data_IF_135068198584
#
_entry.id   IF_135068198584
#
_cell.length_a   1.000
_cell.length_b   1.000
_cell.length_c   1.000
_cell.angle_alpha   90.00
_cell.angle_beta   90.00
_cell.angle_gamma   90.00
#
_symmetry.space_group_name_H-M   'P 1'
#
loop_
_entity.id
_entity.type
_entity.pdbx_description
1 polymer ?
#
# COMPACT_ATOMS: atom_id res chain seq x y z
N UNK A 1 -3.93 -40.42 -20.43
CA UNK A 1 -4.52 -39.79 -19.22
C UNK A 1 -2.83 -39.44 -19.22
N UNK A 2 -2.01 -37.84 -18.64
CA UNK A 2 -1.16 -37.48 -18.77
C UNK A 2 -0.75 -37.81 -17.25
N UNK A 3 0.42 -37.74 -16.88
CA UNK A 3 1.59 -37.30 -15.87
C UNK A 3 1.57 -36.29 -15.62
N UNK A 4 1.60 -36.04 -14.07
CA UNK A 4 1.25 -35.01 -13.37
C UNK A 4 2.53 -34.22 -13.09
N UNK A 5 2.04 -32.70 -13.94
CA UNK A 5 3.32 -32.23 -13.87
C UNK A 5 3.38 -30.41 -13.10
N UNK A 6 2.43 -31.12 -12.06
CA UNK A 6 2.49 -30.08 -10.57
C UNK A 6 4.15 -29.42 -10.10
N UNK A 7 4.78 -30.59 -9.73
CA UNK A 7 6.21 -30.41 -9.22
C UNK A 7 7.06 -29.77 -10.52
N UNK A 8 6.70 -30.02 -11.86
CA UNK A 8 7.04 -29.01 -12.88
C UNK A 8 7.00 -27.09 -12.49
N UNK A 9 5.50 -27.16 -12.16
CA UNK A 9 5.45 -25.88 -12.31
C UNK A 9 5.85 -24.80 -11.52
N UNK A 10 6.37 -23.82 -11.60
CA UNK A 10 6.80 -22.70 -10.51
C UNK A 10 5.33 -21.79 -10.53
N UNK A 11 5.81 -21.12 -8.91
CA UNK A 11 4.84 -20.12 -9.12
C UNK A 11 5.11 -19.29 -9.29
N UNK A 12 4.37 -18.12 -9.80
CA UNK A 12 4.52 -16.74 -10.26
C UNK A 12 4.96 -15.98 -8.65
N UNK A 13 6.44 -15.34 -8.94
CA UNK A 13 7.45 -14.50 -7.68
C UNK A 13 8.72 -15.72 -7.12
N UNK A 14 8.12 -16.66 -7.79
CA UNK A 14 9.37 -17.89 -7.23
C UNK A 14 10.93 -18.21 -8.34
N UNK A 15 10.58 -17.71 -9.27
CA UNK A 15 11.80 -17.61 -10.06
C UNK A 15 13.25 -17.48 -9.69
N UNK A 16 12.75 -16.23 -9.61
CA UNK A 16 14.47 -15.57 -8.68
C UNK A 16 14.47 -15.22 -6.95
N UNK A 17 13.29 -15.82 -7.09
CA UNK A 17 13.24 -15.74 -4.99
C UNK A 17 14.77 -16.00 -4.23
N UNK A 18 14.95 -15.40 -3.16
CA UNK A 18 15.91 -16.22 -2.31
C UNK A 18 15.95 -15.54 -1.05
N UNK A 19 16.18 -16.01 -0.07
CA UNK A 19 16.43 -16.14 1.03
C UNK A 19 16.66 -14.45 1.50
N UNK A 20 18.06 -14.31 0.53
CA UNK A 20 18.74 -12.75 0.94
C UNK A 20 18.09 -11.51 0.43
N UNK A 21 16.94 -11.90 -0.75
CA UNK A 21 16.42 -10.92 -1.50
C UNK A 21 15.65 -9.75 -1.10
N UNK A 22 15.60 -9.74 0.26
CA UNK A 22 15.29 -8.72 0.80
C UNK A 22 16.50 -7.18 1.29
N UNK A 23 17.73 -8.02 0.92
CA UNK A 23 19.03 -7.38 1.52
C UNK A 23 19.43 -6.09 -0.21
N UNK A 24 18.93 -7.38 -1.52
CA UNK A 24 18.83 -6.22 -2.02
C UNK A 24 17.84 -5.32 -2.61
N UNK A 25 16.74 -5.52 -2.03
CA UNK A 25 15.22 -4.98 -2.02
C UNK A 25 15.92 -3.33 -1.41
N UNK A 26 16.30 -3.43 0.39
CA UNK A 26 16.87 -2.59 1.45
C UNK A 26 18.01 -1.81 0.31
N UNK A 27 18.60 -2.02 -0.02
CA UNK A 27 20.26 -1.77 -1.05
C UNK A 27 19.73 -0.52 -2.13
N UNK A 28 18.75 -1.33 -2.85
CA UNK A 28 18.43 -0.47 -4.28
C UNK A 28 17.35 0.66 -3.87
N UNK A 29 16.14 -0.01 -3.28
CA UNK A 29 15.32 1.27 -2.87
C UNK A 29 15.43 2.10 -1.81
N UNK A 30 16.28 1.56 -1.14
CA UNK A 30 15.89 2.32 -0.08
C UNK A 30 14.90 2.41 1.62
N UNK A 31 14.58 0.90 1.13
CA UNK A 31 13.41 0.61 2.19
C UNK A 31 13.56 0.34 3.47
N UNK A 32 12.58 0.16 4.09
CA UNK A 32 12.76 0.04 6.07
C UNK A 32 13.05 -1.51 5.69
N UNK A 33 13.55 -2.18 6.45
CA UNK A 33 14.13 -3.62 6.90
C UNK A 33 12.36 -4.74 6.49
N UNK A 34 12.11 -4.08 7.58
CA UNK A 34 10.48 -4.93 7.82
C UNK A 34 9.76 -4.82 6.63
N UNK A 35 9.81 -3.72 5.98
CA UNK A 35 9.37 -3.46 4.51
C UNK A 35 9.71 -4.37 3.54
N UNK A 36 11.22 -5.00 2.97
CA UNK A 36 11.80 -4.89 2.31
C UNK A 36 11.85 -6.69 2.77
N UNK A 37 11.70 -7.12 4.10
CA UNK A 37 11.49 -8.25 4.70
C UNK A 37 10.23 -8.94 4.04
N UNK A 38 9.56 -8.09 3.75
CA UNK A 38 7.67 -8.55 4.03
C UNK A 38 7.34 -8.79 2.56
N UNK A 39 8.26 -7.93 1.70
CA UNK A 39 7.62 -8.04 0.28
C UNK A 39 8.53 -8.83 -0.17
N UNK A 40 9.78 -9.18 0.35
CA UNK A 40 10.03 -10.59 -0.47
C UNK A 40 9.56 -11.61 0.00
N UNK A 41 9.13 -11.77 1.11
CA UNK A 41 8.52 -13.47 1.48
C UNK A 41 6.47 -13.15 0.70
N UNK A 42 6.37 -12.12 0.58
CA UNK A 42 4.57 -12.33 0.13
C UNK A 42 4.76 -11.68 -1.17
N UNK A 43 5.37 -11.36 -1.94
CA UNK A 43 5.58 -11.10 -3.61
C UNK A 43 7.00 -12.00 -4.10
N UNK A 44 7.96 -12.73 -3.68
CA UNK A 44 8.98 -12.81 -4.07
C UNK A 44 10.21 -11.72 -5.11
N UNK A 45 9.70 -12.76 -6.05
CA UNK A 45 10.84 -11.44 -7.62
C UNK A 45 10.21 -10.67 -7.41
N UNK A 46 8.73 -10.63 -7.82
CA UNK A 46 7.50 -9.49 -7.87
C UNK A 46 8.28 -8.55 -6.91
N UNK A 47 8.50 -8.45 -5.83
CA UNK A 47 8.72 -7.01 -5.08
C UNK A 47 9.60 -6.28 -5.77
N UNK A 48 10.50 -6.48 -6.97
CA UNK A 48 11.00 -5.44 -8.08
C UNK A 48 10.11 -4.89 -8.29
N UNK A 49 8.61 -5.64 -9.26
CA UNK A 49 7.77 -4.86 -9.48
C UNK A 49 6.95 -4.08 -8.55
N UNK A 50 6.74 -4.64 -7.77
CA UNK A 50 5.85 -3.53 -6.50
C UNK A 50 6.75 -2.36 -6.11
N UNK A 51 8.02 -2.44 -5.79
CA UNK A 51 9.21 -1.53 -5.29
C UNK A 51 9.40 -0.37 -6.40
N UNK A 52 9.43 -0.91 -7.83
CA UNK A 52 9.81 0.13 -9.22
C UNK A 52 8.23 1.22 -9.17
N UNK A 53 7.17 0.94 -8.12
CA UNK A 53 6.15 1.92 -8.57
C UNK A 53 5.80 2.88 -7.27
N UNK A 54 6.84 2.19 -5.84
CA UNK A 54 7.09 3.03 -4.64
C UNK A 54 7.00 4.21 -4.80
N UNK A 55 6.38 5.45 -4.08
CA UNK A 55 6.97 6.57 -4.60
C UNK A 55 8.02 7.32 -3.12
N UNK A 56 8.86 8.00 -3.40
CA UNK A 56 9.97 8.18 -2.43
C UNK A 56 9.11 9.00 -1.26
N UNK A 57 9.66 9.02 0.21
CA UNK A 57 9.22 9.12 1.51
C UNK A 57 9.22 10.79 1.79
N UNK A 58 10.16 11.29 1.11
CA UNK A 58 10.55 12.73 1.33
C UNK A 58 11.80 12.93 2.23
N UNK A 59 12.14 11.91 2.96
CA UNK A 59 12.60 11.69 3.94
C UNK A 59 14.46 11.15 4.05
N UNK A 60 14.89 11.54 4.58
CA UNK A 60 16.45 11.09 4.66
C UNK A 60 16.28 8.94 4.41
N UNK A 61 15.89 8.81 5.63
CA UNK A 61 15.41 7.11 5.16
C UNK A 61 14.10 6.58 6.09
N UNK A 62 13.36 5.91 5.81
CA UNK A 62 13.55 5.16 4.52
C UNK A 62 13.00 6.43 2.92
N UNK A 63 14.25 5.87 2.04
CA UNK A 63 14.18 6.63 1.25
C UNK A 63 12.61 6.23 -0.02
N UNK A 64 12.43 5.31 -0.07
CA UNK A 64 10.90 4.90 -0.52
C UNK A 64 10.49 4.13 0.03
N UNK A 65 8.98 3.69 0.07
CA UNK A 65 7.86 2.70 0.80
C UNK A 65 6.68 3.33 1.65
N UNK A 66 6.16 4.69 1.13
CA UNK A 66 5.24 5.10 2.30
C UNK A 66 4.15 3.88 2.55
N UNK A 67 4.37 4.00 4.37
CA UNK A 67 3.53 3.09 4.95
C UNK A 67 2.20 3.69 4.79
N UNK A 68 0.96 2.67 4.61
CA UNK A 68 -0.28 2.81 5.09
C UNK A 68 -0.33 2.52 6.32
N UNK A 69 0.26 2.44 7.32
CA UNK A 69 0.20 2.27 8.45
C UNK A 69 1.68 2.31 9.29
N UNK A 70 1.81 2.45 10.51
CA UNK A 70 2.82 2.19 10.91
C UNK A 70 3.12 1.26 12.04
N UNK A 71 2.64 0.51 12.06
CA UNK A 71 2.39 -0.63 13.27
C UNK A 71 2.31 -1.86 11.76
N UNK A 72 2.17 -1.94 10.74
CA UNK A 72 2.21 -2.54 9.86
C UNK A 72 3.57 -2.71 8.67
N UNK A 73 3.86 -3.67 7.69
CA UNK A 73 4.97 -3.53 7.20
C UNK A 73 4.70 -3.62 5.66
N UNK A 74 3.02 -2.58 5.42
CA UNK A 74 2.60 -2.72 4.17
C UNK A 74 2.67 -1.28 4.10
N UNK A 75 2.98 -0.80 2.22
CA UNK A 75 3.06 0.06 2.13
C UNK A 75 1.90 0.53 1.04
N UNK A 76 1.88 2.06 0.25
CA UNK A 76 1.06 2.07 -0.75
C UNK A 76 1.20 1.34 -1.92
N UNK A 77 2.62 1.52 -2.51
CA UNK A 77 2.80 0.39 -3.53
C UNK A 77 2.09 -1.04 -3.77
N UNK A 78 1.61 -1.34 -2.25
CA UNK A 78 0.76 -2.96 -2.94
C UNK A 78 -0.38 -2.42 -2.84
N UNK A 79 -0.75 -1.56 -2.75
CA UNK A 79 -2.45 -1.55 -3.01
C UNK A 79 -2.35 -0.87 -4.79
N UNK A 80 -1.47 0.05 -5.07
CA UNK A 80 -1.50 0.10 -6.38
C UNK A 80 -1.39 -1.38 -7.48
N UNK A 81 -0.21 -2.01 -6.76
CA UNK A 81 0.13 -3.10 -7.54
C UNK A 81 -0.55 -3.92 -7.11
N UNK A 82 -1.59 -4.12 -6.42
CA UNK A 82 -2.64 -5.37 -6.17
C UNK A 82 -4.12 -4.84 -7.72
N UNK A 83 -4.02 -3.59 -7.32
CA UNK A 83 -4.99 -3.20 -7.95
C UNK A 83 -5.14 -3.50 -9.86
N UNK A 84 -3.76 -2.93 -10.12
CA UNK A 84 -3.31 -3.00 -11.09
C UNK A 84 -2.63 -4.55 -11.80
N UNK A 85 -2.24 -5.29 -11.07
CA UNK A 85 -1.65 -6.66 -11.70
C UNK A 85 -2.17 -8.44 -11.05
N UNK A 86 -3.12 -7.56 -9.99
CA UNK A 86 -3.80 -8.49 -8.90
C UNK A 86 -5.35 -8.50 -9.23
N UNK A 87 -6.37 -7.48 -9.84
CA UNK A 87 -7.19 -7.44 -9.98
C UNK A 87 -7.77 -7.83 -8.74
N UNK A 88 -7.24 -6.78 -7.84
CA UNK A 88 -8.46 -5.63 -6.68
C UNK A 88 -9.28 -4.78 -7.13
N UNK A 89 -10.57 -5.18 -7.45
CA UNK A 89 -11.60 -3.85 -7.77
C UNK A 89 -12.49 -3.22 -6.23
N UNK A 90 -12.20 -3.87 -5.26
CA UNK A 90 -12.83 -3.76 -4.04
C UNK A 90 -12.06 -3.46 -2.88
N UNK A 91 -12.13 -2.30 -2.06
CA UNK A 91 -11.03 -2.28 -0.80
C UNK A 91 -11.15 -3.30 0.21
N UNK A 92 -11.89 -4.43 -0.07
CA UNK A 92 -11.93 -5.53 0.72
C UNK A 92 -11.05 -6.61 0.32
N UNK A 93 -10.79 -6.61 -1.08
CA UNK A 93 -9.89 -7.48 -1.83
C UNK A 93 -8.53 -7.26 -1.11
N UNK A 94 -8.07 -5.91 -0.82
CA UNK A 94 -7.02 -5.84 -0.76
C UNK A 94 -6.55 -6.13 0.95
N UNK A 95 -7.54 -5.11 1.81
CA UNK A 95 -7.46 -5.36 2.78
C UNK A 95 -7.40 -7.05 3.63
N UNK A 96 -8.32 -7.65 2.88
CA UNK A 96 -8.66 -9.15 2.77
C UNK A 96 -7.95 -10.29 2.85
N UNK A 97 -7.83 -10.19 1.26
CA UNK A 97 -7.35 -11.08 0.23
C UNK A 97 -5.46 -10.72 -0.21
N UNK A 98 -5.54 -9.85 -0.02
CA UNK A 98 -4.14 -9.71 -0.56
C UNK A 98 -3.21 -9.12 0.75
N UNK A 99 -3.15 -8.19 1.39
CA UNK A 99 -2.57 -8.13 2.80
C UNK A 99 -2.68 -8.41 3.72
N UNK A 100 -4.04 -9.31 3.48
CA UNK A 100 -4.59 -9.72 5.03
C UNK A 100 -4.35 -9.16 6.48
N UNK A 101 -4.55 -7.79 6.27
CA UNK A 101 -4.31 -6.71 7.22
C UNK A 101 -5.74 -6.29 8.35
N UNK A 102 -6.87 -6.74 7.79
CA UNK A 102 -7.95 -7.04 8.58
C UNK A 102 -8.23 -7.71 9.25
N UNK A 103 -7.24 -9.05 9.23
CA UNK A 103 -7.39 -10.51 10.75
C UNK A 103 -6.08 -9.99 11.18
N UNK A 104 -5.19 -9.43 10.72
CA UNK A 104 -3.79 -9.22 11.47
C UNK A 104 -4.53 -7.93 12.79
N UNK A 105 -4.46 -7.06 12.28
CA UNK A 105 -4.69 -5.68 13.27
C UNK A 105 -5.81 -5.01 12.77
N UNK A 106 -7.50 -4.79 13.06
CA UNK A 106 -8.17 -4.14 12.74
C UNK A 106 -8.06 -3.01 12.60
N UNK A 107 -7.75 -2.36 14.16
CA UNK A 107 -7.35 -0.50 14.48
C UNK A 107 -6.68 -0.53 13.51
N UNK A 108 -5.55 -0.49 12.87
CA UNK A 108 -4.37 -0.23 11.68
C UNK A 108 -5.10 -0.37 10.42
N UNK A 109 -5.77 -1.32 10.45
CA UNK A 109 -6.28 -1.31 9.22
C UNK A 109 -7.66 -0.16 8.78
N UNK A 110 -8.49 0.07 10.01
CA UNK A 110 -9.55 0.97 9.86
C UNK A 110 -8.55 2.25 9.82
N UNK A 111 -7.31 2.86 10.39
CA UNK A 111 -6.83 3.91 10.22
C UNK A 111 -6.03 3.93 8.69
N UNK A 112 -5.86 2.91 8.02
CA UNK A 112 -4.86 2.95 6.67
C UNK A 112 -5.98 3.13 5.30
N UNK A 113 -7.71 3.02 6.30
CA UNK A 113 -8.39 2.71 4.80
C UNK A 113 -8.98 3.58 4.17
N UNK A 114 -8.71 4.92 4.86
CA UNK A 114 -8.94 6.27 4.05
C UNK A 114 -8.05 6.35 2.79
N UNK A 115 -7.25 5.87 2.91
CA UNK A 115 -5.42 5.54 2.36
C UNK A 115 -5.81 4.73 1.22
N UNK A 116 -5.76 3.54 1.59
CA UNK A 116 -6.23 2.41 0.65
C UNK A 116 -7.64 2.63 -0.47
N UNK A 117 -8.48 3.34 -0.28
CA UNK A 117 -9.86 3.64 -1.11
C UNK A 117 -9.43 4.27 -1.65
N UNK A 118 -8.65 5.58 -1.27
CA UNK A 118 -8.12 7.08 -2.39
C UNK A 118 -7.33 6.80 -3.13
N UNK A 119 -6.26 5.32 -2.78
CA UNK A 119 -5.28 4.90 -3.77
C UNK A 119 -5.95 4.10 -4.93
N UNK A 120 -7.07 3.36 -4.39
CA UNK A 120 -7.46 2.32 -5.08
C UNK A 120 -8.67 3.20 -6.21
N UNK A 121 -9.32 4.64 -5.60
CA UNK A 121 -9.85 5.43 -6.42
C UNK A 121 -9.20 5.96 -7.78
N UNK A 122 -7.99 6.53 -7.26
CA UNK A 122 -7.06 6.80 -8.45
C UNK A 122 -6.90 5.86 -9.63
N UNK A 123 -7.22 4.37 -9.21
CA UNK A 123 -6.13 3.15 -9.98
C UNK A 123 -7.16 3.47 -10.51
N UNK A 124 -8.57 3.43 -10.26
CA UNK A 124 -9.97 2.86 -11.00
C UNK A 124 -10.72 4.17 -11.54
N UNK A 125 -10.27 5.27 -11.53
CA UNK A 125 -11.23 6.25 -11.59
C UNK A 125 -12.36 6.02 -10.87
N UNK A 126 -12.74 6.20 -9.87
CA UNK A 126 -13.27 5.85 -8.97
C UNK A 126 -14.33 7.08 -8.40
N UNK A 127 -15.76 7.56 -8.71
CA UNK A 127 -16.41 8.67 -8.43
C UNK A 127 -15.95 8.73 -6.77
N UNK A 128 -16.23 10.29 -5.60
CA UNK A 128 -16.72 10.15 -4.41
C UNK A 128 -17.62 9.20 -3.55
N UNK A 129 -18.63 9.62 -4.74
CA UNK A 129 -19.91 8.14 -4.00
C UNK A 129 -19.30 7.07 -3.99
N UNK A 130 -18.34 6.51 -5.16
CA UNK A 130 -18.21 4.93 -4.68
C UNK A 130 -16.93 4.79 -3.80
N UNK A 131 -16.21 6.01 -3.79
CA UNK A 131 -15.19 5.79 -2.26
C UNK A 131 -16.02 5.58 -1.31
N UNK A 132 -17.30 6.49 -0.99
CA UNK A 132 -17.81 6.23 0.04
C UNK A 132 -18.11 4.97 0.31
N UNK A 133 -19.07 4.39 -1.00
CA UNK A 133 -19.76 3.19 -0.88
C UNK A 133 -18.22 2.01 -0.45
N UNK A 134 -17.18 2.26 -0.82
CA UNK A 134 -16.18 1.33 -0.85
C UNK A 134 -15.67 1.21 0.90
N UNK A 135 -15.79 2.45 1.53
CA UNK A 135 -15.02 2.87 2.59
C UNK A 135 -16.03 1.97 3.73
N UNK A 136 -17.22 2.14 3.11
CA UNK A 136 -18.65 1.53 4.23
C UNK A 136 -18.87 0.31 4.21
N UNK A 137 -18.57 -0.35 3.02
CA UNK A 137 -18.30 -1.82 2.91
C UNK A 137 -17.11 -2.34 3.52
N UNK A 138 -16.41 -2.05 3.46
CA UNK A 138 -14.95 -2.03 4.34
C UNK A 138 -15.01 -2.36 5.89
N UNK A 139 -15.89 -1.33 6.24
CA UNK A 139 -15.85 -1.18 7.65
C UNK A 139 -17.25 -2.18 7.96
N UNK A 140 -17.84 -2.55 7.70
CA UNK A 140 -19.05 -3.82 7.57
C UNK A 140 -18.55 -4.67 7.14
N UNK A 141 -17.88 -5.44 6.50
CA UNK A 141 -16.93 -5.98 6.37
C UNK A 141 -15.82 -6.88 8.02
N UNK A 142 -15.07 -5.35 8.28
CA UNK A 142 -14.64 -5.75 9.17
C UNK A 142 -15.64 -6.02 10.37
N UNK A 143 -16.60 -5.14 10.78
CA UNK A 143 -17.17 -5.61 12.25
C UNK A 143 -18.17 -7.00 11.94
N UNK A 144 -18.07 -7.76 10.58
CA UNK A 144 -18.75 -9.13 10.25
C UNK A 144 -17.89 -10.35 10.63
N UNK A 145 -16.70 -9.40 11.04
CA UNK A 145 -15.74 -10.79 11.75
C UNK A 145 -15.37 -10.52 13.58
N UNK A 146 -17.06 -9.84 13.83
CA UNK A 146 -16.82 -9.98 15.53
C UNK A 146 -16.19 -8.32 16.25
N UNK A 147 -15.52 -7.96 15.68
CA UNK A 147 -15.47 -6.60 16.22
C UNK A 147 -16.16 -5.91 16.76
N UNK A 148 -16.70 -5.29 17.99
CA UNK A 148 -17.82 -4.17 18.58
C UNK A 148 -18.01 -2.92 17.31
N UNK A 149 -19.00 -2.86 16.68
CA UNK A 149 -19.66 -1.93 15.87
C UNK A 149 -19.56 -0.67 16.47
N UNK A 150 -19.71 0.09 18.06
CA UNK A 150 -19.23 1.12 18.34
C UNK A 150 -17.66 1.43 18.31
N UNK A 151 -16.83 0.69 19.06
CA UNK A 151 -15.27 0.79 18.55
C UNK A 151 -15.02 1.07 16.92
N UNK A 152 -15.64 0.29 16.14
CA UNK A 152 -15.04 0.13 14.54
C UNK A 152 -15.41 1.75 14.26
N UNK A 153 -17.27 2.32 14.83
CA UNK A 153 -17.72 3.28 13.79
C UNK A 153 -16.79 4.79 14.85
N UNK A 154 -16.31 4.96 15.78
CA UNK A 154 -15.44 5.75 16.35
C UNK A 154 -14.11 5.73 15.68
N UNK A 155 -13.72 4.68 15.55
CA UNK A 155 -12.18 4.60 14.82
C UNK A 155 -12.01 4.98 13.45
N UNK A 156 -13.61 4.48 12.48
CA UNK A 156 -13.82 5.30 11.22
C UNK A 156 -13.91 6.46 10.85
N UNK A 157 -14.55 7.31 12.55
CA UNK A 157 -14.89 8.54 12.06
C UNK A 157 -13.26 9.22 12.66
N UNK A 158 -12.61 9.01 13.21
CA UNK A 158 -11.09 9.64 13.62
C UNK A 158 -9.87 9.20 12.38
N UNK A 159 -10.42 8.35 11.66
CA UNK A 159 -9.56 7.82 10.39
C UNK A 159 -9.71 8.86 9.31
N UNK A 160 -10.84 9.22 8.96
CA UNK A 160 -11.77 10.18 8.37
C UNK A 160 -11.16 11.53 8.50
N UNK A 161 -11.04 12.38 9.80
CA UNK A 161 -10.50 13.35 10.08
C UNK A 161 -8.92 13.10 9.65
N UNK A 162 -8.08 12.07 10.45
CA UNK A 162 -7.04 11.89 10.12
C UNK A 162 -6.87 12.12 8.33
N UNK A 163 -7.13 11.62 7.55
CA UNK A 163 -7.00 11.34 6.32
C UNK A 163 -7.38 12.81 5.80
N UNK A 164 -8.13 14.18 6.10
CA UNK A 164 -8.48 15.43 5.42
C UNK A 164 -7.00 16.55 6.01
N UNK A 165 -6.75 16.01 7.39
CA UNK A 165 -5.41 16.94 7.69
C UNK A 165 -4.45 16.52 7.11
N UNK A 166 -4.35 15.08 6.63
CA UNK A 166 -2.90 14.93 6.01
C UNK A 166 -2.75 15.34 4.52
N UNK A 167 -4.51 15.29 4.11
CA UNK A 167 -4.84 15.44 2.46
C UNK A 167 -4.48 17.13 2.37
N UNK A 168 -4.58 18.05 3.66
CA UNK A 168 -4.04 19.50 3.75
C UNK A 168 -2.71 19.93 3.61
N UNK A 169 -2.17 19.07 4.47
CA UNK A 169 -0.85 19.36 4.64
C UNK A 169 -0.29 18.55 3.50
N UNK A 170 -0.30 17.70 2.32
CA UNK A 170 0.50 17.44 1.44
C UNK A 170 -0.32 18.15 0.12
N UNK A 171 -0.89 18.54 -0.11
CA UNK A 171 -1.64 19.86 -0.89
C UNK A 171 -0.08 19.88 -1.70
N UNK A 172 -0.31 19.94 -3.33
CA UNK A 172 0.64 21.06 -3.72
C UNK A 172 1.01 22.34 -3.64
N UNK A 173 -0.22 23.20 -3.08
CA UNK A 173 -0.19 24.02 -2.92
C UNK A 173 1.06 24.72 -1.58
N UNK A 174 1.70 23.97 -0.44
CA UNK A 174 2.55 24.25 0.01
C UNK A 174 4.17 24.14 -0.20
N UNK A 175 4.39 23.45 -1.72
CA UNK A 175 5.76 22.77 -2.09
C UNK A 175 5.67 24.75 -2.73
N UNK A 176 6.09 25.41 -1.95
CA UNK A 176 6.95 26.78 -2.68
C UNK A 176 7.52 26.71 -3.56
N UNK A 177 7.65 27.61 -4.82
CA UNK A 177 8.75 27.37 -5.98
C UNK A 177 9.71 28.54 -5.62
N UNK A 178 10.41 27.41 -5.12
CA UNK A 178 12.07 27.57 -4.30
C UNK A 178 12.86 27.10 -4.90
N UNK A 179 13.04 26.26 -5.88
CA UNK A 179 14.41 26.11 -6.61
C UNK A 179 14.45 26.03 -8.55
N UNK A 180 13.87 27.57 -9.02
CA UNK A 180 14.58 27.80 -10.48
C UNK A 180 14.78 29.33 -10.71
N UNK A 181 16.23 29.05 -10.05
CA UNK A 181 17.00 30.16 -10.74
C UNK A 181 18.50 30.05 -10.71
N UNK A 182 19.20 29.15 -11.53
CA UNK A 182 20.39 28.92 -11.34
C UNK A 182 20.77 30.27 -12.52
N UNK A 183 21.43 31.38 -11.76
CA UNK A 183 21.93 31.88 -13.34
C UNK A 183 22.86 31.37 -14.34
N UNK A 184 22.87 31.27 -15.50
CA UNK A 184 23.27 30.72 -16.14
C UNK A 184 24.52 32.30 -16.02
N UNK A 185 26.21 31.65 -16.24
CA UNK A 185 27.00 32.52 -16.20
C UNK A 185 27.62 32.07 -17.67
N UNK A 186 27.37 33.11 -18.65
CA UNK A 186 27.76 33.30 -19.66
C UNK A 186 29.14 34.17 -19.48
N UNK A 187 30.36 33.09 -20.44
CA UNK A 187 31.53 33.58 -20.95
C UNK A 187 31.56 32.38 -22.12
#
# INVERSE_FOLDING_TARGET
>A
IRDCVTSQVRLIGSHSWSRTMYVRLLQEFGLDTDVAFHLSNSYGDRAWSVCSIAKPTGERYPLHGIRLDSQLPYIEAEVRYATRSEFAVKATDFIARRSRMSFLNTEATIEALPRIVDIMGEELDWSETRKQAEFSNAILFMASMGVDMTRVSELAKESLVKARTWKDHNSPRHLSPALSASPVMST
#
